data_IF_755711270082
#
_entry.id   IF_755711270082
#
_cell.length_a   1.000
_cell.length_b   1.000
_cell.length_c   1.000
_cell.angle_alpha   90.00
_cell.angle_beta   90.00
_cell.angle_gamma   90.00
#
_symmetry.space_group_name_H-M   'P 1'
#
loop_
_entity.id
_entity.type
_entity.pdbx_description
1 polymer ?
#
# COMPACT_ATOMS: atom_id res chain seq x y z
N UNK A 1 -2.18 -21.95 -5.75
CA UNK A 1 -2.04 -20.91 -5.62
C UNK A 1 -2.82 -19.98 -5.84
N UNK A 2 -3.77 -19.11 -5.43
CA UNK A 2 -4.91 -18.15 -5.68
C UNK A 2 -4.26 -17.21 -6.41
N UNK A 3 -4.88 -16.76 -7.53
CA UNK A 3 -4.60 -15.88 -7.94
C UNK A 3 -5.60 -15.04 -7.53
N UNK A 4 -5.52 -13.84 -6.66
CA UNK A 4 -6.12 -13.35 -5.97
C UNK A 4 -6.19 -12.06 -6.80
N UNK A 5 -6.82 -11.44 -7.48
CA UNK A 5 -6.83 -10.24 -8.48
C UNK A 5 -7.34 -9.07 -7.65
N UNK A 6 -6.26 -8.51 -6.14
CA UNK A 6 -6.63 -7.32 -5.95
C UNK A 6 -7.10 -6.05 -6.73
N UNK A 7 -7.86 -5.16 -6.26
CA UNK A 7 -8.44 -4.40 -6.70
C UNK A 7 -7.15 -3.27 -6.36
N UNK A 8 -7.14 -2.30 -7.19
CA UNK A 8 -6.22 -1.17 -6.79
C UNK A 8 -6.10 -0.31 -5.68
N UNK A 9 -7.65 -0.56 -5.26
CA UNK A 9 -7.92 0.25 -3.96
C UNK A 9 -7.14 -0.91 -2.57
N UNK A 10 -7.67 -2.00 -2.92
CA UNK A 10 -6.85 -3.25 -1.97
C UNK A 10 -5.26 -2.75 -2.15
N UNK A 11 -4.59 -2.66 -2.84
CA UNK A 11 -3.10 -3.08 -3.24
C UNK A 11 -2.60 -2.26 -2.58
N UNK A 12 -3.14 -0.64 -2.65
CA UNK A 12 -2.91 0.79 -2.23
C UNK A 12 -3.20 0.73 -0.72
N UNK A 13 -4.74 0.36 0.06
CA UNK A 13 -4.90 -0.29 1.47
C UNK A 13 -3.62 -1.12 1.90
N UNK A 14 -3.30 -1.57 1.45
CA UNK A 14 -1.97 -2.76 1.68
C UNK A 14 -0.92 -1.95 2.05
N UNK A 15 -0.49 -1.09 1.11
CA UNK A 15 1.01 -0.52 1.10
C UNK A 15 0.74 0.23 1.99
N UNK A 16 0.14 0.86 2.11
CA UNK A 16 -0.24 2.15 3.50
C UNK A 16 0.38 1.45 5.20
N UNK A 17 -0.81 0.43 4.78
CA UNK A 17 -0.83 -0.34 6.09
C UNK A 17 0.76 -0.79 6.57
N UNK A 18 1.43 -1.55 5.80
CA UNK A 18 2.87 -1.98 5.48
C UNK A 18 3.74 -0.86 5.95
N UNK A 19 3.78 0.17 5.28
CA UNK A 19 4.31 1.30 5.92
C UNK A 19 4.29 2.11 7.26
N UNK A 20 2.85 2.29 7.66
CA UNK A 20 2.52 2.25 8.90
C UNK A 20 2.95 1.98 9.54
N UNK A 21 2.82 0.73 9.65
CA UNK A 21 4.20 -0.66 10.53
C UNK A 21 5.35 -0.81 10.75
N UNK A 22 6.12 -0.38 9.38
CA UNK A 22 7.42 -0.14 9.09
C UNK A 22 8.38 0.45 9.68
N UNK A 23 8.45 1.90 9.76
CA UNK A 23 8.37 3.02 9.52
C UNK A 23 8.14 3.79 10.83
N UNK A 24 6.84 4.01 10.99
CA UNK A 24 6.13 5.09 11.99
C UNK A 24 5.23 3.92 13.39
N UNK A 25 5.22 4.55 14.33
CA UNK A 25 4.58 4.27 15.03
C UNK A 25 3.56 4.14 14.94
N UNK A 26 2.95 3.10 14.97
CA UNK A 26 1.13 3.07 14.36
C UNK A 26 0.41 3.68 15.43
N UNK A 27 -0.51 5.08 15.23
CA UNK A 27 -1.03 5.50 15.56
C UNK A 27 -2.16 5.96 14.69
N UNK A 28 -3.13 6.42 15.54
CA UNK A 28 -4.54 6.65 15.30
C UNK A 28 -4.79 7.86 13.84
N UNK A 29 -3.82 8.38 14.01
CA UNK A 29 -3.54 9.77 12.44
C UNK A 29 -3.61 9.05 11.44
N UNK A 30 -3.12 7.68 11.65
CA UNK A 30 -2.74 6.89 9.94
C UNK A 30 -3.55 6.10 9.73
N UNK A 31 -4.28 5.41 11.09
CA UNK A 31 -5.87 5.02 10.69
C UNK A 31 -6.73 5.84 10.01
N UNK A 32 -7.35 6.80 10.53
CA UNK A 32 -7.65 7.80 9.83
C UNK A 32 -7.18 8.18 8.21
N UNK A 33 -5.96 8.71 8.62
CA UNK A 33 -4.76 9.08 6.74
C UNK A 33 -5.77 7.76 5.96
N UNK A 34 -5.83 6.70 6.06
CA UNK A 34 -6.14 5.55 5.35
C UNK A 34 -7.47 5.23 4.94
N UNK A 35 -7.96 5.58 6.24
CA UNK A 35 -9.69 5.50 6.35
C UNK A 35 -10.17 6.54 5.19
N UNK A 36 -9.23 7.67 5.13
CA UNK A 36 -9.43 8.98 4.27
C UNK A 36 -8.78 8.84 2.82
N UNK A 37 -8.51 7.33 2.38
CA UNK A 37 -8.01 7.12 0.53
C UNK A 37 -8.96 5.94 -0.20
N UNK A 38 -9.57 4.82 1.15
CA UNK A 38 -10.26 4.02 0.72
C UNK A 38 -11.36 3.90 1.87
N UNK A 39 -12.37 2.95 1.40
CA UNK A 39 -13.39 2.86 1.63
C UNK A 39 -13.43 1.91 3.10
N UNK A 40 -14.56 2.60 4.33
CA UNK A 40 -14.25 1.32 5.38
C UNK A 40 -14.42 0.03 5.47
N UNK A 41 -15.21 -0.58 4.53
CA UNK A 41 -14.83 -1.95 3.77
C UNK A 41 -13.76 -2.59 3.07
N UNK A 42 -13.11 -2.05 2.39
CA UNK A 42 -11.98 -2.33 1.97
C UNK A 42 -11.00 -2.05 3.15
N UNK A 43 -10.91 -1.17 3.63
CA UNK A 43 -9.94 -0.78 5.14
C UNK A 43 -10.18 -2.19 5.80
N UNK A 44 -10.86 -2.65 6.32
CA UNK A 44 -11.60 -3.49 7.27
C UNK A 44 -10.75 -4.91 6.87
N UNK A 45 -11.37 -5.03 4.94
CA UNK A 45 -11.19 -6.43 4.61
C UNK A 45 -9.14 -6.83 4.49
N UNK A 46 -8.31 -5.72 4.49
CA UNK A 46 -7.38 -5.32 4.00
C UNK A 46 -6.41 -5.69 5.09
N UNK A 47 -7.09 -4.86 6.65
CA UNK A 47 -6.60 -4.70 7.84
C UNK A 47 -6.44 -6.00 8.51
N UNK A 48 -7.30 -6.85 8.20
CA UNK A 48 -7.73 -8.58 8.44
C UNK A 48 -6.32 -9.05 8.25
N UNK A 49 -6.12 -8.86 6.47
CA UNK A 49 -5.63 -10.00 5.99
C UNK A 49 -3.60 -9.77 6.64
N UNK A 50 -3.35 -8.01 6.72
CA UNK A 50 -2.45 -7.67 6.94
C UNK A 50 -2.01 -8.25 8.27
N UNK A 51 -2.78 -7.97 9.11
CA UNK A 51 -2.54 -8.12 10.31
C UNK A 51 -2.21 -9.63 10.75
N UNK A 52 -2.81 -10.83 9.70
CA UNK A 52 -2.13 -12.25 9.84
C UNK A 52 -0.92 -12.17 9.05
N UNK A 53 0.12 -11.16 8.21
CA UNK A 53 0.98 -11.88 7.24
C UNK A 53 2.17 -11.07 8.35
N UNK A 54 3.27 -11.43 8.14
CA UNK A 54 4.45 -11.44 8.43
C UNK A 54 5.41 -10.22 6.99
N UNK A 55 6.11 -9.75 8.25
CA UNK A 55 7.27 -8.73 6.72
C UNK A 55 7.52 -9.65 5.54
N UNK A 56 7.98 -10.76 5.52
CA UNK A 56 8.24 -11.60 4.67
C UNK A 56 7.09 -11.83 3.77
N UNK A 57 5.96 -12.17 3.96
CA UNK A 57 4.55 -12.35 3.67
C UNK A 57 3.61 -11.57 3.15
N UNK A 58 3.97 -10.03 3.68
CA UNK A 58 3.53 -8.89 2.99
C UNK A 58 4.43 -8.60 2.14
N UNK A 59 5.74 -8.57 1.81
CA UNK A 59 6.31 -7.80 1.12
C UNK A 59 6.12 -8.77 -0.27
N UNK A 60 6.37 -10.48 0.04
CA UNK A 60 5.74 -11.29 -1.20
C UNK A 60 4.55 -10.75 -2.01
N UNK A 61 3.26 -10.24 -1.20
CA UNK A 61 2.33 -10.09 -1.52
C UNK A 61 2.26 -9.14 -2.31
N UNK A 62 2.41 -7.86 -1.54
CA UNK A 62 3.14 -6.68 -2.76
C UNK A 62 3.79 -6.95 -3.81
N UNK A 63 4.95 -7.56 -3.90
CA UNK A 63 6.02 -7.76 -5.07
C UNK A 63 4.25 -9.08 -6.37
N UNK A 64 3.83 -9.73 -5.64
CA UNK A 64 3.04 -10.72 -6.59
C UNK A 64 1.91 -9.78 -6.90
N UNK A 65 1.10 -8.78 -5.73
CA UNK A 65 0.14 -8.45 -6.69
C UNK A 65 0.49 -7.15 -7.71
N UNK A 66 1.78 -6.40 -8.04
CA UNK A 66 1.90 -5.83 -8.55
C UNK A 66 2.62 -6.72 -10.04
N UNK A 67 3.47 -7.83 -9.93
CA UNK A 67 4.08 -8.49 -10.54
C UNK A 67 2.59 -8.97 -11.79
N UNK A 68 1.39 -9.37 -11.35
CA UNK A 68 0.25 -9.77 -11.58
C UNK A 68 -1.23 -8.89 -11.75
N UNK A 69 -0.74 -7.41 -11.95
CA UNK A 69 -1.64 -6.58 -12.88
C UNK A 69 -1.71 -6.01 -13.67
N UNK A 70 -2.39 -6.57 -14.83
CA UNK A 70 -2.00 -5.91 -15.97
C UNK A 70 -1.36 -4.45 -15.78
N UNK A 71 -1.81 -3.83 -15.85
CA UNK A 71 -1.69 -2.25 -14.98
C UNK A 71 -0.60 -1.87 -14.57
N UNK A 72 0.06 -2.44 -13.63
CA UNK A 72 1.68 -2.56 -13.07
C UNK A 72 2.81 -2.97 -13.88
N UNK A 73 2.10 -4.34 -14.23
CA UNK A 73 3.23 -5.47 -14.79
C UNK A 73 4.61 -4.73 -16.03
N UNK A 74 3.85 -3.65 -16.46
CA UNK A 74 4.92 -3.43 -17.37
C UNK A 74 5.17 -1.74 -17.19
N UNK A 75 4.70 -1.37 -16.14
CA UNK A 75 4.80 0.09 -15.73
C UNK A 75 4.74 0.39 -14.27
N UNK A 76 5.52 -0.07 -13.30
CA UNK A 76 6.14 0.18 -12.39
C UNK A 76 5.52 1.65 -11.40
N UNK A 77 6.13 3.00 -12.34
CA UNK A 77 6.01 3.87 -12.70
C UNK A 77 4.25 4.75 -12.02
N UNK A 78 3.51 3.27 -12.71
CA UNK A 78 2.26 3.82 -13.11
C UNK A 78 1.81 3.50 -11.57
N UNK A 79 2.23 2.68 -10.48
CA UNK A 79 2.08 2.32 -9.34
C UNK A 79 2.10 3.56 -8.18
N UNK A 80 3.60 3.91 -8.44
CA UNK A 80 3.73 5.09 -7.78
C UNK A 80 3.02 6.25 -7.97
N UNK A 81 2.75 6.91 -9.23
CA UNK A 81 1.96 7.42 -9.74
C UNK A 81 0.52 7.13 -8.86
N UNK A 82 -0.28 6.42 -8.88
CA UNK A 82 -1.55 5.99 -8.73
C UNK A 82 -1.31 6.09 -6.69
N UNK A 83 -0.19 5.46 -6.28
CA UNK A 83 0.12 5.41 -4.96
C UNK A 83 0.54 7.37 -4.46
N UNK A 84 0.87 7.70 -5.18
CA UNK A 84 1.37 9.32 -5.66
C UNK A 84 -0.08 10.22 -5.43
N UNK A 85 -1.14 9.56 -6.09
CA UNK A 85 -2.08 10.46 -6.82
C UNK A 85 -3.67 9.89 -5.31
N UNK A 86 -3.17 8.51 -4.71
CA UNK A 86 -4.22 8.24 -3.95
C UNK A 86 -3.86 8.63 -2.32
N UNK A 87 -2.64 8.85 -2.06
CA UNK A 87 -1.79 8.92 -1.04
C UNK A 87 -1.20 10.63 -0.88
N UNK A 88 -1.26 11.54 -1.97
CA UNK A 88 -0.55 12.31 -1.70
C UNK A 88 -1.38 13.95 -2.37
N UNK A 89 -2.50 13.80 -2.09
CA UNK A 89 -3.91 14.59 -2.83
C UNK A 89 -3.90 16.11 -2.23
N UNK A 90 -2.86 16.11 -1.67
CA UNK A 90 -3.22 17.70 -0.82
C UNK A 90 -2.06 18.25 -1.26
N UNK A 91 -0.86 17.62 -2.39
CA UNK A 91 0.02 18.81 -2.50
C UNK A 91 1.51 18.86 -1.92
N UNK A 92 1.54 18.19 -0.51
CA UNK A 92 2.24 18.43 0.15
C UNK A 92 3.37 16.70 0.85
N UNK A 93 4.26 16.83 0.56
CA UNK A 93 5.14 15.77 0.44
C UNK A 93 5.51 15.72 2.54
N UNK A 94 4.54 15.30 3.11
CA UNK A 94 4.39 14.76 4.43
C UNK A 94 5.33 13.60 4.68
N UNK A 95 5.82 13.46 6.12
CA UNK A 95 6.65 12.36 6.71
C UNK A 95 6.31 11.00 6.35
N UNK A 96 5.00 10.91 6.15
CA UNK A 96 4.36 9.42 6.04
C UNK A 96 5.00 9.51 4.26
N UNK A 97 4.41 10.47 3.32
CA UNK A 97 4.68 10.47 2.05
C UNK A 97 5.73 9.97 1.29
N UNK A 98 7.06 10.73 2.39
CA UNK A 98 8.20 10.01 2.24
C UNK A 98 8.45 8.59 2.27
N UNK A 99 7.96 8.11 3.71
CA UNK A 99 8.35 6.66 4.26
C UNK A 99 7.95 5.68 3.23
N UNK A 100 6.75 6.02 2.43
CA UNK A 100 6.08 5.30 2.01
C UNK A 100 7.00 5.52 0.17
N UNK A 101 6.97 6.14 -0.35
CA UNK A 101 8.05 6.17 -1.44
C UNK A 101 9.50 5.56 -1.06
N UNK A 102 10.08 6.06 -0.30
CA UNK A 102 11.15 4.84 0.13
C UNK A 102 11.13 3.63 0.97
N UNK A 103 10.21 2.82 0.91
CA UNK A 103 9.53 1.18 1.34
C UNK A 103 9.69 0.92 0.25
N UNK A 104 8.40 1.65 -0.57
CA UNK A 104 8.60 0.80 -1.70
C UNK A 104 9.47 0.82 -3.30
N UNK A 105 10.52 2.09 -3.17
CA UNK A 105 11.58 2.09 -3.78
C UNK A 105 11.94 0.38 -3.70
N UNK A 106 12.40 0.74 -2.08
CA UNK A 106 13.15 -0.76 -1.80
C UNK A 106 12.63 -2.14 -2.02
N UNK A 107 11.44 -2.05 -2.11
CA UNK A 107 10.61 -3.50 -2.30
C UNK A 107 10.44 -3.82 -4.04
N UNK A 108 10.54 -3.17 -4.67
CA UNK A 108 10.42 -2.90 -5.90
C UNK A 108 11.55 -2.91 -6.87
N UNK A 109 12.94 -2.26 -6.37
CA UNK A 109 14.25 -2.57 -6.91
C UNK A 109 14.76 -3.45 -7.13
#
# INVERSE_FOLDING_TARGET
MVNKNWTKQELVAYILLYVAHSDLKETRQEHEYILSRVNLETYNHIKREFDGDNDYQSITKIVGAVNSSESYKNNPDELFADIKLMAFADGKMDQMEHAIYNSLKKILS
#
